data_IF_090550929795
#
_entry.id   IF_090550929795
#
_cell.length_a   1.000
_cell.length_b   1.000
_cell.length_c   1.000
_cell.angle_alpha   90.00
_cell.angle_beta   90.00
_cell.angle_gamma   90.00
#
_symmetry.space_group_name_H-M   'P 1'
#
loop_
_entity.id
_entity.type
_entity.pdbx_description
1 polymer ?
#
# COMPACT_ATOMS: atom_id res chain seq x y z
N UNK A 1 11.02 -15.10 9.03
CA UNK A 1 12.02 -15.65 8.23
C UNK A 1 13.13 -15.50 8.24
N UNK A 2 14.13 -16.19 8.01
CA UNK A 2 15.78 -15.89 8.29
C UNK A 2 16.35 -14.56 7.43
N UNK A 3 15.61 -14.50 6.24
CA UNK A 3 16.05 -12.97 5.84
C UNK A 3 15.36 -12.32 6.23
N UNK A 4 14.30 -11.98 6.95
CA UNK A 4 13.62 -10.89 7.46
C UNK A 4 14.13 -10.41 8.98
N UNK A 5 15.27 -11.50 9.64
CA UNK A 5 15.57 -11.37 10.81
C UNK A 5 17.44 -10.82 10.13
N UNK A 6 17.76 -11.27 9.08
CA UNK A 6 19.26 -10.55 8.66
C UNK A 6 18.85 -9.65 7.71
N UNK A 7 17.56 -8.66 7.48
CA UNK A 7 17.32 -7.40 7.59
C UNK A 7 17.06 -6.59 8.77
N UNK A 8 16.58 -6.78 9.82
CA UNK A 8 16.56 -6.50 10.98
C UNK A 8 17.79 -6.44 11.33
N UNK A 9 18.57 -6.98 11.56
CA UNK A 9 20.52 -6.97 11.79
C UNK A 9 20.76 -5.87 11.13
N UNK A 10 20.50 -5.73 9.98
CA UNK A 10 21.26 -4.90 8.86
C UNK A 10 20.54 -3.53 9.02
N UNK A 11 19.49 -3.31 9.63
CA UNK A 11 18.82 -2.13 9.71
C UNK A 11 19.11 -1.93 11.55
N UNK A 12 19.49 -2.25 12.04
CA UNK A 12 20.21 -2.05 13.21
C UNK A 12 19.09 -1.85 14.11
N UNK A 13 18.34 -3.09 13.99
CA UNK A 13 16.75 -2.77 14.88
C UNK A 13 17.11 -4.07 15.94
N UNK A 14 18.03 -4.91 15.79
CA UNK A 14 18.44 -5.86 16.93
C UNK A 14 19.69 -4.88 18.30
N UNK A 15 19.08 -4.91 18.97
CA UNK A 15 19.43 -4.59 20.80
C UNK A 15 19.48 -5.88 21.70
N UNK A 16 20.50 -6.11 22.03
CA UNK A 16 20.74 -6.09 23.40
C UNK A 16 19.47 -5.83 24.94
N UNK A 17 18.82 -6.66 25.18
CA UNK A 17 17.97 -5.71 26.66
C UNK A 17 18.55 -5.49 27.64
N UNK A 18 19.66 -5.68 28.50
CA UNK A 18 20.27 -5.62 29.05
C UNK A 18 21.19 -4.10 28.89
N UNK A 19 21.76 -4.09 27.92
CA UNK A 19 22.85 -2.79 28.00
C UNK A 19 22.35 -2.13 26.84
N UNK A 20 21.42 -2.43 25.79
CA UNK A 20 21.31 -1.61 24.69
C UNK A 20 21.95 -1.48 23.39
N UNK A 21 23.14 -2.38 23.58
CA UNK A 21 24.06 -3.09 22.39
C UNK A 21 23.56 -2.88 21.36
N UNK A 22 23.41 -2.46 20.64
CA UNK A 22 23.66 -2.70 18.99
C UNK A 22 24.01 -3.70 18.21
N UNK A 23 23.49 -4.36 17.49
CA UNK A 23 24.07 -5.71 16.39
C UNK A 23 23.39 -5.34 14.95
N UNK A 24 24.02 -5.00 14.06
CA UNK A 24 23.88 -4.22 12.52
C UNK A 24 24.70 -4.95 11.69
N UNK A 25 26.00 -6.09 12.32
CA UNK A 25 26.71 -7.72 11.21
C UNK A 25 25.42 -8.79 11.22
N UNK A 26 25.12 -9.56 10.69
CA UNK A 26 24.45 -10.54 10.32
C UNK A 26 25.43 -11.50 10.25
N UNK A 27 25.27 -12.47 11.56
CA UNK A 27 26.78 -13.79 11.45
C UNK A 27 27.47 -13.48 12.85
N UNK A 28 27.21 -12.13 12.93
CA UNK A 28 27.86 -11.64 14.65
C UNK A 28 27.79 -12.89 15.47
N UNK A 29 29.09 -13.29 16.06
CA UNK A 29 28.50 -14.53 17.28
C UNK A 29 28.35 -13.48 18.56
N UNK A 30 27.53 -14.08 19.45
CA UNK A 30 26.98 -13.09 20.24
C UNK A 30 27.03 -14.59 21.43
N UNK A 31 26.92 -14.68 22.69
CA UNK A 31 27.01 -15.54 23.79
C UNK A 31 25.65 -15.95 23.80
N UNK A 32 25.49 -17.26 24.14
CA UNK A 32 24.49 -18.03 24.59
C UNK A 32 23.89 -17.30 26.15
N UNK A 33 21.89 -16.89 25.52
CA UNK A 33 21.54 -16.53 26.43
C UNK A 33 21.75 -15.32 26.12
N UNK A 34 22.56 -14.51 25.48
CA UNK A 34 21.68 -13.03 25.31
C UNK A 34 20.89 -12.41 25.24
N UNK A 35 20.09 -11.77 25.45
CA UNK A 35 18.46 -11.61 25.09
C UNK A 35 18.47 -10.61 24.40
N UNK A 36 18.01 -10.80 23.28
CA UNK A 36 17.68 -9.70 22.10
C UNK A 36 16.24 -9.29 22.07
N UNK A 37 16.17 -7.89 21.65
CA UNK A 37 14.63 -7.10 21.19
C UNK A 37 14.68 -7.07 19.93
N UNK A 38 13.78 -6.32 19.10
CA UNK A 38 13.45 -5.89 18.03
C UNK A 38 13.54 -4.22 18.75
N UNK A 39 14.53 -3.54 18.50
CA UNK A 39 14.09 -1.96 18.41
C UNK A 39 13.47 -1.29 17.43
N UNK A 40 11.78 -0.93 17.67
CA UNK A 40 10.99 -0.46 16.25
C UNK A 40 9.67 -1.05 16.94
N UNK A 41 8.72 -0.45 16.48
CA UNK A 41 7.50 -0.90 16.59
C UNK A 41 7.52 -2.33 15.27
N UNK A 42 6.73 -3.23 15.39
CA UNK A 42 6.44 -4.02 14.64
C UNK A 42 5.54 -3.17 13.25
N UNK A 43 5.65 -2.96 12.58
CA UNK A 43 4.75 -2.13 11.36
C UNK A 43 3.54 -3.11 11.72
N UNK A 44 2.47 -2.34 11.75
CA UNK A 44 1.09 -2.39 11.56
C UNK A 44 0.07 -3.53 10.28
N UNK A 45 1.12 -2.78 9.50
CA UNK A 45 0.84 -3.33 7.82
C UNK A 45 1.83 -3.84 7.20
N UNK A 46 1.89 -4.46 6.12
CA UNK A 46 2.87 -4.85 5.50
C UNK A 46 3.97 -3.77 4.51
N UNK A 47 3.33 -2.55 4.62
CA UNK A 47 4.15 -1.30 4.34
C UNK A 47 4.21 -0.21 5.18
N UNK A 48 4.60 0.89 5.57
CA UNK A 48 4.31 2.56 5.88
C UNK A 48 3.29 2.77 5.14
N UNK A 49 2.72 2.54 3.79
CA UNK A 49 1.80 3.47 3.08
C UNK A 49 0.70 3.06 3.61
N UNK A 50 0.92 1.83 4.39
CA UNK A 50 -1.03 1.88 4.70
C UNK A 50 -1.56 2.96 5.64
N UNK A 51 -0.50 3.20 6.52
CA UNK A 51 -0.69 4.13 7.22
C UNK A 51 -1.62 5.29 6.88
N UNK A 52 -1.50 5.51 5.57
CA UNK A 52 -2.21 6.90 4.72
C UNK A 52 -3.61 6.87 4.46
N UNK A 53 -4.46 5.33 3.91
CA UNK A 53 -5.57 4.65 3.87
C UNK A 53 -6.04 4.38 5.75
N UNK A 54 -5.36 3.67 6.40
CA UNK A 54 -5.98 3.73 7.75
C UNK A 54 -6.40 5.22 7.90
N UNK A 55 -5.27 6.34 8.32
CA UNK A 55 -5.85 7.84 8.72
C UNK A 55 -7.45 8.45 7.45
N UNK A 56 -7.10 7.93 6.21
CA UNK A 56 -8.22 8.33 5.97
C UNK A 56 -9.56 7.58 5.98
N UNK A 57 -9.55 6.34 6.69
CA UNK A 57 -10.20 5.57 6.72
C UNK A 57 -10.75 6.41 7.92
N UNK A 58 -10.37 6.76 9.23
CA UNK A 58 -10.61 7.09 10.41
C UNK A 58 -10.88 8.49 10.45
N UNK A 59 -10.40 9.69 9.34
CA UNK A 59 -11.09 10.52 9.06
C UNK A 59 -12.28 10.67 8.14
N UNK A 60 -12.49 9.96 7.70
CA UNK A 60 -13.41 10.49 6.93
C UNK A 60 -14.94 9.36 7.34
N UNK A 61 -14.49 8.90 8.13
CA UNK A 61 -15.38 8.17 9.03
C UNK A 61 -15.93 6.96 8.29
N UNK A 62 -14.71 6.45 7.34
CA UNK A 62 -15.19 5.48 6.19
C UNK A 62 -15.39 4.13 7.09
N UNK A 63 -16.33 2.86 6.53
CA UNK A 63 -16.15 1.79 6.77
C UNK A 63 -16.01 0.74 5.54
N UNK A 64 -14.96 -0.28 5.49
CA UNK A 64 -14.52 -1.42 4.12
C UNK A 64 -15.40 -2.82 4.81
N UNK A 65 -16.04 -2.97 6.02
CA UNK A 65 -16.58 -4.47 6.38
C UNK A 65 -17.33 -4.44 5.24
N UNK A 66 -17.07 -6.15 4.78
CA UNK A 66 -17.93 -6.91 3.90
C UNK A 66 -18.17 -6.79 2.42
N UNK A 67 -17.30 -5.62 2.11
CA UNK A 67 -17.43 -5.29 1.22
C UNK A 67 -16.22 -5.73 -0.14
N UNK A 68 -16.93 -5.55 -1.25
CA UNK A 68 -15.50 -5.92 -2.39
C UNK A 68 -14.93 -4.34 -2.38
N UNK A 69 -13.74 -4.57 -2.41
CA UNK A 69 -12.65 -3.55 -2.57
C UNK A 69 -11.55 -3.44 -4.00
N UNK A 70 -11.10 -2.57 -4.11
CA UNK A 70 -10.41 -2.62 -4.98
C UNK A 70 -9.26 -1.67 -4.34
N UNK A 71 -7.80 -2.04 -4.85
CA UNK A 71 -6.50 -1.11 -4.32
C UNK A 71 -6.10 -1.04 -5.64
N UNK A 72 -6.27 0.25 -6.20
CA UNK A 72 -5.16 0.61 -7.26
C UNK A 72 -3.72 0.96 -7.15
N UNK A 73 -2.64 0.37 -7.74
CA UNK A 73 -1.50 0.80 -7.36
C UNK A 73 -1.16 -0.24 -6.09
N UNK A 74 -1.49 -1.27 -5.85
CA UNK A 74 -1.34 -1.78 -5.24
C UNK A 74 0.46 -2.25 -4.43
N UNK A 75 1.39 -2.21 -4.72
CA UNK A 75 2.49 -2.68 -4.80
C UNK A 75 2.74 -3.44 -4.16
N UNK A 76 3.77 -3.60 -2.99
CA UNK A 76 3.51 -4.63 -1.84
C UNK A 76 2.24 -4.81 -0.69
N UNK A 77 1.47 -3.83 -1.42
CA UNK A 77 0.18 -4.47 -0.33
C UNK A 77 -0.31 -3.27 1.05
N UNK A 78 0.17 -2.63 1.12
CA UNK A 78 0.16 -1.57 2.27
C UNK A 78 -1.44 -0.97 2.21
N UNK A 79 -1.91 -0.86 1.31
CA UNK A 79 -3.72 -0.43 1.17
C UNK A 79 -4.43 -1.88 1.02
N UNK A 80 -4.19 -3.14 0.39
CA UNK A 80 -4.99 -4.05 0.98
C UNK A 80 -4.23 -4.65 2.08
N UNK A 81 -3.78 -4.55 2.72
CA UNK A 81 -3.61 -4.90 4.28
C UNK A 81 -4.66 -4.38 4.96
N UNK A 82 -4.84 -3.15 4.89
CA UNK A 82 -5.11 -2.15 5.28
C UNK A 82 -6.88 -2.88 5.54
N UNK A 83 -7.23 -2.48 3.89
CA UNK A 83 -8.75 -3.04 3.55
C UNK A 83 -8.88 -4.47 3.90
N UNK A 84 -8.26 -5.58 4.45
CA UNK A 84 -8.27 -6.93 5.21
C UNK A 84 -8.38 -6.67 6.29
N UNK A 85 -7.45 -6.03 7.04
CA UNK A 85 -7.14 -5.63 8.46
C UNK A 85 -8.53 -5.07 9.37
N UNK A 86 -9.53 -4.27 8.04
CA UNK A 86 -10.90 -3.34 8.51
C UNK A 86 -11.57 -4.07 7.81
N UNK A 87 -11.74 -5.71 7.23
CA UNK A 87 -12.72 -6.55 7.37
C UNK A 87 -13.39 -6.38 5.93
N UNK A 88 -12.47 -5.73 5.09
CA UNK A 88 -13.16 -6.66 3.57
C UNK A 88 -13.06 -7.92 3.27
N UNK A 89 -14.11 -8.26 2.43
CA UNK A 89 -14.58 -9.29 2.41
C UNK A 89 -13.95 -10.02 0.80
N UNK A 90 -13.65 -9.28 0.18
CA UNK A 90 -12.76 -9.15 -0.76
C UNK A 90 -11.70 -7.93 -1.42
N UNK A 91 -10.37 -7.82 -1.59
CA UNK A 91 -9.40 -7.43 -2.38
C UNK A 91 -9.07 -7.17 -3.59
N UNK A 92 -9.51 -6.80 -4.96
CA UNK A 92 -8.87 -6.68 -5.87
C UNK A 92 -7.23 -5.86 -5.67
N UNK A 93 -6.43 -6.49 -5.65
CA UNK A 93 -4.74 -5.94 -5.52
C UNK A 93 -4.38 -5.52 -6.78
N UNK A 94 -4.02 -4.59 -7.76
CA UNK A 94 -4.27 -4.63 -8.79
C UNK A 94 -2.75 -3.63 -8.94
N UNK A 95 -1.93 -3.93 -9.69
CA UNK A 95 -0.51 -3.43 -10.03
C UNK A 95 -0.08 -3.38 -11.77
N UNK A 96 0.53 -2.47 -11.95
CA UNK A 96 1.36 -2.47 -13.45
C UNK A 96 2.40 -3.24 -13.28
N UNK A 97 2.80 -3.73 -11.98
CA UNK A 97 4.23 -4.30 -11.58
C UNK A 97 4.25 -6.20 -11.73
N UNK A 98 5.52 -6.69 -11.59
CA UNK A 98 5.60 -7.92 -11.24
C UNK A 98 5.81 -8.23 -9.79
N UNK A 99 5.42 -9.15 -9.40
CA UNK A 99 6.24 -10.34 -8.06
C UNK A 99 6.06 -9.05 -7.21
N UNK A 100 4.92 -7.59 -6.71
CA UNK A 100 5.45 -7.02 -5.30
C UNK A 100 4.88 -7.24 -4.65
N UNK A 101 3.37 -7.67 -4.70
CA UNK A 101 2.57 -7.80 -3.67
C UNK A 101 2.94 -8.84 -2.69
N UNK A 102 3.46 -8.62 -1.61
CA UNK A 102 3.88 -9.55 -1.03
C UNK A 102 3.24 -10.70 -0.34
N UNK A 103 3.88 -12.14 -0.38
CA UNK A 103 3.39 -13.51 -0.87
C UNK A 103 2.30 -13.58 0.56
N UNK A 104 2.54 -13.31 1.83
CA UNK A 104 1.42 -13.16 2.82
C UNK A 104 -0.39 -12.72 2.36
N UNK A 105 0.09 -12.04 1.56
CA UNK A 105 -1.31 -11.20 1.21
C UNK A 105 -1.62 -11.75 -0.32
N UNK A 106 -0.84 -12.61 -1.40
CA UNK A 106 -1.02 -13.06 -2.38
C UNK A 106 -1.90 -14.52 -2.17
N UNK A 107 -1.08 -15.03 -0.61
CA UNK A 107 -1.67 -16.28 -0.11
C UNK A 107 -2.94 -16.19 0.18
N UNK A 108 -3.83 -14.86 0.31
CA UNK A 108 -4.99 -14.99 1.24
C UNK A 108 -6.30 -15.01 0.10
N UNK A 109 -6.98 -15.75 0.84
CA UNK A 109 -8.23 -16.34 0.09
C UNK A 109 -9.63 -15.03 -0.67
N UNK A 110 -8.94 -13.48 0.52
CA UNK A 110 -10.07 -12.61 -0.14
C UNK A 110 -9.15 -11.64 -1.18
N UNK A 111 -7.83 -12.17 -1.32
CA UNK A 111 -7.54 -11.23 -2.52
C UNK A 111 -7.54 -11.95 -3.82
N UNK A 112 -7.68 -11.06 -4.63
CA UNK A 112 -7.75 -10.96 -6.61
C UNK A 112 -6.32 -10.42 -6.62
N UNK A 113 -5.07 -10.75 -6.66
CA UNK A 113 -3.63 -10.04 -7.17
C UNK A 113 -4.20 -10.00 -8.90
N UNK A 114 -4.23 -8.75 -9.22
CA UNK A 114 -4.41 -8.38 -10.79
C UNK A 114 -2.66 -7.31 -10.78
N UNK A 115 -1.94 -8.11 -11.69
CA UNK A 115 -0.26 -7.89 -11.54
C UNK A 115 -0.42 -7.56 -13.16
N UNK A 116 0.56 -6.57 -13.56
CA UNK A 116 0.67 -6.32 -15.11
C UNK A 116 -0.57 -6.11 -15.94
N UNK A 117 -1.52 -5.22 -14.46
CA UNK A 117 -2.63 -4.95 -15.41
C UNK A 117 -2.63 -3.33 -15.54
N UNK A 118 -3.04 -2.65 -16.83
CA UNK A 118 -2.95 -1.50 -16.64
C UNK A 118 -4.72 -0.74 -16.30
N UNK A 119 -4.54 -0.30 -15.55
CA UNK A 119 -5.96 -0.06 -14.88
C UNK A 119 -6.91 1.03 -16.12
N UNK A 120 -6.45 1.88 -16.29
CA UNK A 120 -6.51 2.75 -17.53
C UNK A 120 -7.85 2.09 -18.49
N UNK A 121 -7.40 0.59 -18.65
CA UNK A 121 -7.85 -0.14 -19.64
C UNK A 121 -9.24 -1.51 -18.79
N UNK A 122 -9.30 -1.02 -17.73
CA UNK A 122 -10.21 -1.95 -16.44
C UNK A 122 -11.58 -1.77 -17.33
N UNK A 123 -12.26 -3.18 -17.48
CA UNK A 123 -13.94 -3.23 -17.92
C UNK A 123 -14.30 -4.04 -16.92
N UNK A 124 -15.24 -4.21 -16.62
CA UNK A 124 -16.14 -4.22 -15.53
C UNK A 124 -16.30 -6.21 -15.59
N UNK A 125 -15.96 -6.77 -16.85
CA UNK A 125 -15.89 -8.33 -17.10
C UNK A 125 -14.62 -8.88 -16.43
N UNK A 126 -13.42 -7.72 -16.34
CA UNK A 126 -12.40 -8.15 -15.20
C UNK A 126 -12.60 -8.63 -14.15
N UNK A 127 -13.54 -8.08 -13.39
CA UNK A 127 -14.11 -7.88 -11.96
C UNK A 127 -15.18 -9.30 -11.58
N UNK A 128 -14.54 -10.77 -11.74
CA UNK A 128 -15.34 -11.68 -12.08
C UNK A 128 -16.27 -11.84 -10.32
N UNK A 129 -15.43 -11.36 -9.35
CA UNK A 129 -15.62 -12.09 -7.99
C UNK A 129 -17.03 -10.87 -7.58
N UNK A 130 -17.15 -10.43 -8.57
CA UNK A 130 -18.30 -9.14 -7.81
C UNK A 130 -17.75 -7.66 -8.26
N UNK A 131 -18.31 -6.33 -8.71
CA UNK A 131 -17.78 -5.26 -8.79
C UNK A 131 -17.13 -4.63 -7.46
N UNK A 132 -16.53 -3.60 -7.17
CA UNK A 132 -16.31 -2.79 -5.91
C UNK A 132 -16.84 -1.77 -5.65
N UNK A 133 -17.30 -1.56 -4.28
CA UNK A 133 -18.22 -0.72 -3.62
C UNK A 133 -16.99 0.15 -2.94
N UNK A 134 -15.68 -0.14 -3.06
CA UNK A 134 -14.96 1.07 -2.36
C UNK A 134 -13.58 0.74 -2.79
N UNK A 135 -12.85 1.62 -3.46
CA UNK A 135 -11.71 1.70 -4.05
C UNK A 135 -10.46 2.64 -3.30
N UNK A 136 -9.47 2.06 -3.32
CA UNK A 136 -7.94 2.86 -2.80
C UNK A 136 -7.03 3.34 -4.27
N UNK A 137 -6.77 4.12 -4.08
CA UNK A 137 -5.72 4.73 -5.21
C UNK A 137 -4.30 5.23 -4.91
N UNK A 138 -3.18 4.54 -4.76
CA UNK A 138 -2.35 5.35 -4.43
C UNK A 138 -1.22 5.01 -5.90
N UNK A 139 -1.46 5.16 -6.84
CA UNK A 139 -0.56 5.76 -8.22
C UNK A 139 0.70 6.48 -8.42
N UNK A 140 1.77 5.78 -9.13
CA UNK A 140 2.48 7.06 -9.56
C UNK A 140 2.94 6.99 -11.05
N UNK A 141 3.37 8.11 -11.36
CA UNK A 141 3.88 8.95 -12.47
C UNK A 141 2.73 8.59 -13.94
N UNK A 142 1.41 9.14 -13.53
CA UNK A 142 -0.27 8.98 -13.72
C UNK A 142 -1.09 9.57 -13.07
N UNK A 143 -1.66 10.53 -13.68
CA UNK A 143 -2.63 11.54 -13.34
C UNK A 143 -3.77 10.85 -13.09
N UNK A 144 -4.71 10.92 -11.99
CA UNK A 144 -5.65 10.42 -11.54
C UNK A 144 -7.12 10.44 -12.81
N UNK A 145 -6.93 11.69 -13.39
CA UNK A 145 -7.75 12.27 -14.69
C UNK A 145 -7.67 10.65 -15.96
N UNK A 146 -7.04 9.93 -15.53
CA UNK A 146 -6.65 8.77 -16.34
C UNK A 146 -7.31 7.21 -16.02
N UNK A 147 -7.41 7.30 -14.74
CA UNK A 147 -7.98 6.50 -13.65
C UNK A 147 -9.13 6.31 -13.24
N UNK A 148 -9.81 7.77 -13.24
CA UNK A 148 -11.05 7.82 -12.28
C UNK A 148 -12.16 7.48 -13.96
N UNK A 149 -12.24 7.78 -15.30
CA UNK A 149 -12.86 7.41 -15.39
C UNK A 149 -13.20 5.89 -15.92
N UNK A 150 -12.04 4.70 -15.81
CA UNK A 150 -11.85 3.75 -15.61
C UNK A 150 -12.68 3.22 -14.84
N UNK A 151 -12.28 3.59 -13.34
CA UNK A 151 -13.17 3.48 -11.99
C UNK A 151 -14.25 3.23 -12.07
N UNK A 152 -14.68 4.24 -12.29
CA UNK A 152 -16.39 4.96 -13.11
C UNK A 152 -17.41 3.70 -13.79
N UNK A 153 -16.72 3.00 -14.63
CA UNK A 153 -17.72 1.89 -15.45
C UNK A 153 -17.37 1.20 -13.79
N UNK A 154 -16.55 0.61 -13.43
CA UNK A 154 -16.76 -0.76 -12.56
C UNK A 154 -17.02 -0.73 -10.97
N UNK A 155 -16.56 0.36 -10.54
CA UNK A 155 -17.26 1.01 -8.90
C UNK A 155 -18.84 1.10 -9.10
N UNK A 156 -19.91 -0.01 -8.32
CA UNK A 156 -21.05 0.44 -7.66
C UNK A 156 -22.03 1.78 -7.70
N UNK A 157 -22.95 1.87 -8.09
CA UNK A 157 -23.78 3.25 -7.89
C UNK A 157 -23.67 3.41 -6.25
N UNK A 158 -23.28 4.72 -5.88
CA UNK A 158 -23.14 4.91 -4.26
C UNK A 158 -22.04 4.29 -3.67
N UNK A 159 -20.95 3.65 -4.32
CA UNK A 159 -19.53 3.87 -4.40
C UNK A 159 -18.67 4.40 -3.96
N UNK A 160 -17.23 4.16 -2.61
CA UNK A 160 -17.00 4.84 -2.40
C UNK A 160 -15.22 5.04 -2.66
N UNK A 161 -15.00 5.99 -3.07
CA UNK A 161 -13.26 6.36 -3.40
C UNK A 161 -12.17 7.01 -2.19
N UNK A 162 -11.39 6.63 -2.12
CA UNK A 162 -9.75 6.89 -1.41
C UNK A 162 -8.98 7.31 -2.18
N UNK A 163 -8.66 8.26 -2.71
CA UNK A 163 -7.31 7.94 -3.84
C UNK A 163 -6.50 9.51 -3.26
N UNK A 164 -5.31 9.08 -3.23
CA UNK A 164 -3.85 10.28 -2.98
C UNK A 164 -3.57 10.68 -4.27
N UNK A 165 -4.04 12.08 -4.09
CA UNK A 165 -3.39 13.44 -5.05
C UNK A 165 -1.91 13.70 -4.78
N UNK A 166 -1.14 13.48 -5.99
CA UNK A 166 0.00 13.69 -6.04
C UNK A 166 0.21 15.09 -6.62
N UNK A 167 0.27 16.12 -7.01
CA UNK A 167 0.48 17.46 -7.66
C UNK A 167 1.30 17.29 -8.61
N UNK A 168 2.61 16.35 -8.07
CA UNK A 168 3.66 16.00 -9.41
C UNK A 168 2.90 15.39 -10.49
N UNK A 169 2.01 14.59 -10.29
CA UNK A 169 1.62 13.72 -11.56
C UNK A 169 0.04 14.25 -12.26
N UNK A 170 0.03 15.30 -11.65
CA UNK A 170 -1.21 16.02 -11.88
C UNK A 170 -1.36 17.39 -12.58
N UNK A 171 0.11 18.19 -12.44
CA UNK A 171 0.37 19.29 -12.67
C UNK A 171 1.27 19.25 -14.35
N UNK A 172 1.27 20.08 -14.82
CA UNK A 172 1.89 20.23 -16.48
C UNK A 172 3.39 20.27 -15.99
N UNK A 173 3.96 19.73 -17.09
CA UNK A 173 5.51 19.93 -17.26
C UNK A 173 6.25 20.97 -16.56
N UNK A 174 6.28 21.69 -16.79
CA UNK A 174 6.20 23.36 -16.79
C UNK A 174 5.85 23.97 -15.36
N UNK A 175 5.17 22.98 -14.84
CA UNK A 175 4.53 23.49 -13.69
C UNK A 175 5.61 22.77 -12.35
N UNK A 176 6.05 21.78 -12.73
CA UNK A 176 7.17 20.74 -12.00
C UNK A 176 8.34 21.41 -12.02
N UNK A 177 9.10 22.16 -10.65
CA UNK A 177 10.31 22.38 -10.35
C UNK A 177 11.30 21.33 -10.34
N UNK A 178 12.24 21.75 -9.95
CA UNK A 178 13.69 20.59 -9.60
C UNK A 178 13.38 19.59 -8.57
N UNK A 179 13.36 18.71 -8.72
CA UNK A 179 13.19 17.42 -8.20
C UNK A 179 11.69 16.69 -8.00
N UNK A 180 11.01 17.02 -8.76
CA UNK A 180 9.39 16.86 -8.94
C UNK A 180 8.91 17.18 -8.15
N UNK A 181 9.04 18.75 -7.84
CA UNK A 181 8.49 19.22 -6.55
C UNK A 181 7.53 20.54 -7.23
N UNK A 182 6.00 20.28 -6.92
CA UNK A 182 5.01 21.61 -7.29
C UNK A 182 5.22 22.57 -6.17
N UNK A 183 5.67 23.81 -6.15
CA UNK A 183 5.60 24.45 -4.89
C UNK A 183 4.48 25.62 -5.00
N UNK A 184 3.97 25.96 -5.80
CA UNK A 184 3.00 27.11 -6.16
C UNK A 184 1.35 26.42 -5.64
N UNK A 185 0.97 27.17 -4.66
CA UNK A 185 0.05 26.92 -4.03
C UNK A 185 -1.19 26.88 -5.07
N UNK A 186 -1.35 27.47 -6.09
CA UNK A 186 -2.50 27.97 -7.01
C UNK A 186 -2.36 26.19 -8.13
N UNK A 187 -1.38 25.80 -8.23
CA UNK A 187 -1.68 24.41 -8.99
C UNK A 187 -2.24 23.56 -8.26
N UNK A 188 -2.36 24.00 -6.60
CA UNK A 188 -2.67 22.44 -5.78
C UNK A 188 -4.25 22.77 -5.43
N UNK A 189 -4.97 24.06 -6.01
CA UNK A 189 -6.35 24.03 -6.14
C UNK A 189 -6.98 23.48 -7.52
#
# INVERSE_FOLDING_TARGET
TREQAKRGVMAGLVVNVINGERYDKPGEKIDDGTELKLKGEKLKYVSRGGLKLEKALAVFNLSVEDMTTIDIGASTGGFTDVLLQNGAKLVYAVDVGTNQLVWKLRQDERVRSMEQYNFRYAEPVDFTDGLPSFASIDVSFISLNLILPALAKILVDGGQVVALVKPQFEAGREQIGKNGIVRESSIHE
#
